data_IF_020125646589
#
_entry.id   IF_020125646589
#
_cell.length_a   1.000
_cell.length_b   1.000
_cell.length_c   1.000
_cell.angle_alpha   90.00
_cell.angle_beta   90.00
_cell.angle_gamma   90.00
#
_symmetry.space_group_name_H-M   'P 1'
#
loop_
_entity.id
_entity.type
_entity.pdbx_description
1 polymer ?
#
# COMPACT_ATOMS: atom_id res chain seq x y z
N UNK A 1 23.67 12.19 -1.52
CA UNK A 1 22.88 11.01 -1.79
C UNK A 1 22.94 10.98 -3.43
N UNK A 2 23.66 10.57 -3.68
CA UNK A 2 23.58 10.67 -5.86
C UNK A 2 22.06 9.96 -6.53
N UNK A 3 21.41 10.87 -6.94
CA UNK A 3 19.74 10.36 -7.60
C UNK A 3 19.89 9.67 -8.74
N UNK A 4 19.44 8.80 -8.43
CA UNK A 4 19.47 7.32 -9.36
C UNK A 4 17.60 7.38 -9.99
N UNK A 5 17.97 8.21 -10.92
CA UNK A 5 16.37 7.89 -11.81
C UNK A 5 15.54 6.92 -11.79
N UNK A 6 15.80 5.77 -12.08
CA UNK A 6 15.37 4.09 -12.02
C UNK A 6 15.12 3.69 -10.63
N UNK A 7 15.43 4.60 -9.52
CA UNK A 7 15.48 4.04 -7.80
C UNK A 7 13.92 5.07 -7.59
N UNK A 8 14.56 6.23 -7.58
CA UNK A 8 14.30 7.21 -6.54
C UNK A 8 12.93 7.86 -7.68
N UNK A 9 12.44 7.77 -8.60
CA UNK A 9 11.26 8.56 -9.34
C UNK A 9 9.83 7.37 -8.89
N UNK A 10 10.54 5.51 -9.42
CA UNK A 10 8.99 4.62 -8.60
C UNK A 10 8.67 5.18 -6.79
N UNK A 11 10.27 5.47 -6.38
CA UNK A 11 10.10 5.29 -4.58
C UNK A 11 9.37 6.60 -4.60
N UNK A 12 9.36 7.76 -5.48
CA UNK A 12 8.52 8.85 -4.91
C UNK A 12 7.23 8.97 -4.99
N UNK A 13 6.79 7.93 -5.64
CA UNK A 13 5.34 7.47 -6.81
C UNK A 13 4.77 6.74 -5.99
N UNK A 14 5.78 5.96 -5.20
CA UNK A 14 5.03 4.52 -3.89
C UNK A 14 4.60 6.07 -2.85
N UNK A 15 5.77 6.31 -2.18
CA UNK A 15 5.71 6.98 -1.20
C UNK A 15 4.45 7.98 -1.07
N UNK A 16 4.21 8.56 -2.32
CA UNK A 16 3.48 10.07 -2.68
C UNK A 16 2.01 9.20 -2.57
N UNK A 17 1.33 7.93 -3.30
CA UNK A 17 0.14 7.67 -3.15
C UNK A 17 -0.14 6.85 -2.15
N UNK A 18 1.35 6.14 -1.39
CA UNK A 18 1.29 6.11 0.62
C UNK A 18 0.44 6.68 1.58
N UNK A 19 1.43 8.18 1.20
CA UNK A 19 1.03 9.40 2.29
C UNK A 19 0.11 9.66 1.81
N UNK A 20 -0.58 10.12 1.06
CA UNK A 20 -2.32 10.47 0.45
C UNK A 20 -3.12 9.88 1.16
N UNK A 21 -2.57 8.17 0.99
CA UNK A 21 -3.48 7.48 1.57
C UNK A 21 -4.22 7.66 3.29
N UNK A 22 -2.74 8.14 3.48
CA UNK A 22 -2.86 7.81 5.06
C UNK A 22 -4.27 9.00 5.63
N UNK A 23 -4.25 10.06 4.57
CA UNK A 23 -5.15 10.84 5.57
C UNK A 23 -6.02 10.30 5.51
N UNK A 24 -7.07 9.51 4.79
CA UNK A 24 -8.03 8.45 4.98
C UNK A 24 -7.80 7.39 6.07
N UNK A 25 -7.21 7.17 6.41
CA UNK A 25 -6.57 5.83 7.56
C UNK A 25 -6.63 6.18 8.51
N UNK A 26 -6.17 7.61 8.52
CA UNK A 26 -6.09 8.17 9.93
C UNK A 26 -7.11 9.22 10.47
N UNK A 27 -7.88 9.70 9.97
CA UNK A 27 -9.17 10.91 10.12
C UNK A 27 -10.50 10.11 10.22
N UNK A 28 -10.75 8.80 10.56
CA UNK A 28 -11.87 8.09 10.49
C UNK A 28 -12.64 8.22 9.02
N UNK A 29 -12.57 8.39 8.23
CA UNK A 29 -12.78 8.71 6.64
C UNK A 29 -14.45 7.27 6.26
N UNK A 30 -15.26 7.96 5.86
CA UNK A 30 -16.36 6.89 5.14
C UNK A 30 -15.83 6.18 4.47
N UNK A 31 -14.86 5.99 3.59
CA UNK A 31 -14.27 5.84 2.85
C UNK A 31 -13.54 4.55 3.63
N UNK A 32 -12.67 5.01 4.17
CA UNK A 32 -12.23 3.89 5.21
C UNK A 32 -12.57 2.36 6.09
N UNK A 33 -13.71 3.26 6.52
CA UNK A 33 -15.02 2.82 7.10
C UNK A 33 -15.28 1.50 6.32
N UNK A 34 -16.01 1.74 5.28
CA UNK A 34 -16.44 0.81 4.77
C UNK A 34 -15.40 -0.03 3.99
N UNK A 35 -14.70 0.41 3.57
CA UNK A 35 -13.47 -0.77 3.26
C UNK A 35 -12.93 -1.81 3.72
N UNK A 36 -12.79 -1.64 5.12
CA UNK A 36 -12.15 -2.14 6.45
C UNK A 36 -13.49 -3.02 7.07
N UNK A 37 -14.75 -1.85 7.26
CA UNK A 37 -15.67 -2.74 7.81
C UNK A 37 -16.51 -4.01 6.60
N UNK A 38 -16.60 -3.48 5.88
CA UNK A 38 -16.84 -5.02 4.73
C UNK A 38 -15.55 -6.03 4.59
N UNK A 39 -14.51 -6.03 4.72
CA UNK A 39 -13.81 -6.89 5.32
C UNK A 39 -14.07 -7.38 6.61
N UNK A 40 -14.25 -6.49 7.26
CA UNK A 40 -14.17 -7.40 9.06
C UNK A 40 -15.55 -7.94 8.78
N UNK A 41 -16.74 -7.37 8.76
CA UNK A 41 -18.03 -8.21 8.46
C UNK A 41 -17.39 -9.73 7.41
N UNK A 42 -16.95 -9.88 6.23
CA UNK A 42 -16.52 -10.91 5.31
C UNK A 42 -15.55 -12.08 6.15
N UNK A 43 -14.72 -11.54 6.79
CA UNK A 43 -14.07 -12.20 7.57
C UNK A 43 -14.07 -12.81 9.22
N UNK A 44 -15.02 -12.30 9.30
CA UNK A 44 -15.49 -12.15 10.96
C UNK A 44 -14.82 -12.10 12.19
N UNK A 45 -13.48 -11.24 11.52
CA UNK A 45 -12.64 -10.42 12.30
C UNK A 45 -12.91 -8.97 12.42
N UNK A 46 -13.97 -8.44 13.62
CA UNK A 46 -14.71 -7.55 13.61
C UNK A 46 -13.23 -6.79 14.03
N UNK A 47 -12.64 -6.92 14.41
CA UNK A 47 -11.07 -6.34 15.39
C UNK A 47 -10.29 -5.31 14.04
N UNK A 48 -10.34 -6.38 13.28
CA UNK A 48 -10.02 -6.01 11.60
C UNK A 48 -10.69 -5.14 10.81
N UNK A 49 -12.14 -4.96 10.90
CA UNK A 49 -12.50 -3.60 10.71
C UNK A 49 -12.63 -2.62 11.23
N UNK A 50 -12.16 -2.21 12.26
CA UNK A 50 -12.28 -1.37 13.50
C UNK A 50 -10.61 -0.77 13.40
N UNK A 51 -9.88 -1.52 13.05
CA UNK A 51 -8.48 -1.17 13.57
C UNK A 51 -7.61 -1.57 12.23
N UNK A 52 -8.05 -1.95 11.51
CA UNK A 52 -7.28 -2.34 9.94
C UNK A 52 -6.81 -1.25 9.16
N UNK A 53 -7.85 0.11 8.96
CA UNK A 53 -7.09 0.62 8.73
C UNK A 53 -5.81 1.79 8.91
N UNK A 54 -5.89 1.58 10.69
CA UNK A 54 -4.74 2.33 11.57
C UNK A 54 -3.41 1.09 10.58
N UNK A 55 -3.55 -0.12 11.17
CA UNK A 55 -3.01 -1.20 11.12
C UNK A 55 -2.18 -0.78 9.37
N UNK A 56 -2.49 -0.94 8.24
CA UNK A 56 -2.36 -0.99 7.28
C UNK A 56 -1.77 0.74 7.03
N UNK A 57 -2.07 1.49 7.15
CA UNK A 57 -2.01 3.04 7.22
C UNK A 57 -0.48 3.27 8.04
N UNK A 58 0.02 2.49 8.84
CA UNK A 58 1.08 2.65 9.85
C UNK A 58 2.29 1.58 8.66
N UNK A 59 1.72 0.65 8.14
CA UNK A 59 2.47 -0.25 7.34
C UNK A 59 3.03 0.48 6.37
N UNK A 60 2.08 1.07 5.21
CA UNK A 60 2.01 2.61 4.49
C UNK A 60 3.34 3.28 5.02
N UNK A 61 3.01 3.67 5.58
CA UNK A 61 3.94 5.06 5.96
C UNK A 61 5.43 4.53 6.79
N UNK A 62 5.61 3.71 7.32
CA UNK A 62 6.83 2.66 7.72
C UNK A 62 7.80 2.49 6.12
N UNK A 63 6.45 1.74 5.21
CA UNK A 63 7.22 1.70 3.70
C UNK A 63 7.95 2.62 3.33
N UNK A 64 6.70 3.85 3.13
CA UNK A 64 6.69 4.90 2.53
C UNK A 64 8.83 5.61 2.79
N UNK A 65 8.81 6.10 3.96
CA UNK A 65 9.81 5.95 5.52
C UNK A 65 11.29 5.42 5.11
N UNK A 66 11.17 3.84 4.77
CA UNK A 66 12.52 2.77 4.68
C UNK A 66 12.66 3.55 3.23
N UNK A 67 11.76 3.41 1.93
CA UNK A 67 12.64 3.57 0.35
C UNK A 67 13.23 4.55 0.28
N UNK A 68 13.45 5.99 1.15
CA UNK A 68 14.64 6.60 1.23
C UNK A 68 15.88 6.32 2.22
N UNK A 69 16.11 5.14 2.47
CA UNK A 69 16.98 5.05 4.07
C UNK A 69 18.33 4.09 2.89
N UNK A 70 18.97 3.14 4.10
CA UNK A 70 19.39 2.32 3.61
C UNK A 70 18.43 1.03 3.22
N UNK A 71 17.37 0.62 3.73
CA UNK A 71 16.66 -0.06 3.68
C UNK A 71 15.63 -0.26 2.45
N UNK A 72 15.90 0.58 1.50
CA UNK A 72 14.63 0.94 0.11
C UNK A 72 14.66 -0.41 0.05
N UNK A 73 15.28 -1.37 0.09
CA UNK A 73 14.78 -3.12 -0.46
C UNK A 73 13.68 -3.85 0.34
N UNK A 74 13.99 -3.47 2.14
CA UNK A 74 12.72 -3.68 2.96
C UNK A 74 11.58 -2.55 2.51
N UNK A 75 12.02 -1.53 2.28
CA UNK A 75 10.96 -0.91 2.11
C UNK A 75 9.73 -1.28 0.78
N UNK A 76 10.62 -1.72 -0.63
CA UNK A 76 9.80 -1.98 -1.72
C UNK A 76 9.38 -3.14 -1.44
N UNK A 77 9.57 -4.26 -0.69
CA UNK A 77 9.34 -5.68 -0.35
C UNK A 77 8.00 -5.29 0.31
N UNK A 78 7.76 -4.59 1.31
CA UNK A 78 6.80 -4.09 2.42
C UNK A 78 6.02 -3.64 1.36
N UNK A 79 5.95 -2.42 0.11
CA UNK A 79 4.57 -1.97 -0.60
C UNK A 79 4.18 -3.21 -1.62
N UNK A 80 5.01 -4.35 -1.86
CA UNK A 80 4.43 -5.28 -2.64
C UNK A 80 3.38 -5.99 -1.92
N UNK A 81 3.95 -6.53 -0.76
CA UNK A 81 3.03 -7.04 0.59
C UNK A 81 1.75 -6.81 0.96
N UNK A 82 1.61 -5.02 1.34
CA UNK A 82 0.74 -4.19 1.33
C UNK A 82 -0.24 -3.81 -0.09
N UNK A 83 0.05 -4.31 -0.90
CA UNK A 83 -0.43 -3.72 -2.22
C UNK A 83 -0.62 -5.21 -2.90
N UNK A 84 -0.37 -6.36 -2.46
CA UNK A 84 -0.83 -7.27 -2.88
C UNK A 84 -2.18 -8.44 -2.09
N UNK A 85 -1.88 -7.57 -0.48
CA UNK A 85 -2.98 -7.51 0.44
C UNK A 85 -4.45 -6.71 -0.37
N UNK A 86 -4.13 -5.92 -0.40
CA UNK A 86 -5.15 -4.71 -1.16
C UNK A 86 -5.94 -5.22 -2.05
N UNK A 87 -5.10 -5.74 -3.57
CA UNK A 87 -5.16 -5.84 -4.51
C UNK A 87 -5.98 -7.64 -4.42
N UNK A 88 -5.82 -8.59 -3.73
CA UNK A 88 -6.45 -9.73 -3.35
C UNK A 88 -7.61 -9.34 -2.75
N UNK A 89 -8.09 -8.65 -1.90
CA UNK A 89 -8.91 -8.04 -0.78
C UNK A 89 -10.15 -7.60 -2.02
N UNK A 90 -9.75 -7.07 -3.37
CA UNK A 90 -10.88 -6.16 -4.19
C UNK A 90 -11.31 -7.46 -4.80
N UNK A 91 -10.66 -8.34 -5.22
CA UNK A 91 -10.48 -9.32 -6.02
C UNK A 91 -11.39 -10.60 -5.97
N UNK A 92 -11.15 -10.88 -4.69
CA UNK A 92 -11.33 -12.32 -3.39
C UNK A 92 -12.83 -12.37 -2.59
N UNK A 93 -12.83 -10.63 -2.20
CA UNK A 93 -13.99 -10.57 -1.14
C UNK A 93 -15.05 -9.81 -1.77
N UNK A 94 -16.10 -9.48 -0.58
CA UNK A 94 -17.33 -8.91 -1.21
C UNK A 94 -16.89 -7.19 -1.31
N UNK A 95 -16.09 -6.96 -1.13
CA UNK A 95 -15.09 -5.74 -1.62
C UNK A 95 -15.19 -4.92 -3.34
N UNK A 96 -15.05 -6.05 -3.66
CA UNK A 96 -15.15 -5.31 -5.28
C UNK A 96 -13.97 -4.15 -5.82
N UNK A 97 -13.69 -3.93 -7.03
CA UNK A 97 -13.04 -2.84 -7.83
C UNK A 97 -13.60 -1.66 -7.66
N UNK A 98 -15.39 -1.23 -7.36
CA UNK A 98 -15.04 -0.12 -7.60
C UNK A 98 -15.62 0.77 -6.20
N UNK A 99 -14.81 1.56 -5.56
CA UNK A 99 -15.42 2.43 -4.31
C UNK A 99 -16.53 3.18 -4.22
N UNK A 100 -17.44 2.91 -3.46
CA UNK A 100 -18.26 4.48 -3.35
C UNK A 100 -17.54 5.99 -2.37
N UNK A 101 -18.03 6.95 -3.45
CA UNK A 101 -17.71 8.05 -2.85
C UNK A 101 -18.65 8.36 -1.61
N UNK A 102 -18.22 9.01 -0.94
CA UNK A 102 -18.53 9.74 0.52
C UNK A 102 -18.98 11.73 0.32
N UNK A 103 -19.91 11.83 0.92
CA UNK A 103 -19.93 13.32 1.31
C UNK A 103 -19.50 13.48 2.81
N UNK A 104 -19.27 14.54 2.83
CA UNK A 104 -19.08 14.82 4.32
C UNK A 104 -20.17 14.69 5.42
N UNK A 105 -21.35 14.19 5.10
CA UNK A 105 -22.57 13.32 5.85
C UNK A 105 -22.38 12.05 5.91
N UNK A 106 -21.82 11.79 4.79
CA UNK A 106 -21.42 10.09 4.51
C UNK A 106 -22.57 9.56 3.70
N UNK A 107 -22.99 10.20 3.14
CA UNK A 107 -23.94 9.56 2.03
C UNK A 107 -23.45 9.32 0.89
N UNK A 108 -23.42 8.61 0.03
CA UNK A 108 -22.50 7.97 -1.38
C UNK A 108 -23.59 8.91 -2.02
N UNK A 109 -22.27 9.71 -2.65
CA UNK A 109 -22.55 10.78 -3.87
C UNK A 109 -22.27 10.36 -5.26
N UNK A 110 -21.22 8.97 -5.28
CA UNK A 110 -20.77 8.16 -6.52
C UNK A 110 -19.98 7.53 -6.37
N UNK A 111 -19.16 6.87 -7.18
CA UNK A 111 -18.14 5.78 -7.07
C UNK A 111 -16.42 6.53 -7.53
N UNK A 112 -15.45 5.72 -7.53
CA UNK A 112 -14.32 6.12 -8.10
C UNK A 112 -13.79 5.28 -9.33
N UNK A 113 -14.83 5.13 -9.91
CA UNK A 113 -14.44 4.02 -11.04
C UNK A 113 -13.65 3.20 -11.23
N UNK A 114 -13.10 2.75 -10.34
CA UNK A 114 -12.05 1.86 -9.89
C UNK A 114 -10.69 2.22 -9.85
N UNK A 115 -10.79 3.50 -9.89
CA UNK A 115 -9.38 4.34 -9.48
C UNK A 115 -8.48 4.33 -8.28
N UNK A 116 -8.97 3.58 -7.48
CA UNK A 116 -7.67 2.85 -6.16
C UNK A 116 -7.34 2.14 -6.19
N UNK A 117 -8.06 1.22 -6.93
CA UNK A 117 -7.49 -0.13 -7.67
C UNK A 117 -6.41 0.12 -8.21
N UNK A 118 -6.52 0.97 -9.56
CA UNK A 118 -5.66 0.53 -10.89
C UNK A 118 -4.39 1.55 -9.89
N UNK A 119 -4.64 2.34 -9.14
CA UNK A 119 -3.74 3.13 -8.47
C UNK A 119 -2.52 2.10 -7.57
N UNK A 120 -3.34 1.35 -7.06
CA UNK A 120 -2.76 -0.25 -6.18
C UNK A 120 -2.04 -1.08 -6.58
N UNK A 121 -2.55 -1.13 -8.55
CA UNK A 121 -2.16 -2.04 -9.78
C UNK A 121 -0.90 -1.25 -9.81
N UNK A 122 -1.08 0.11 -10.15
CA UNK A 122 0.45 0.46 -10.62
C UNK A 122 1.72 0.79 -9.11
N UNK A 123 1.13 0.94 -8.38
CA UNK A 123 2.13 0.97 -7.10
C UNK A 123 2.97 -0.44 -6.91
N UNK A 124 1.75 -1.72 -6.99
CA UNK A 124 1.84 -2.66 -6.82
C UNK A 124 3.44 -3.03 -8.18
N UNK A 125 2.96 -3.03 -9.37
CA UNK A 125 4.13 -2.89 -10.69
C UNK A 125 5.26 -2.50 -10.07
N UNK A 126 5.16 -0.72 -9.50
CA UNK A 126 6.50 -0.25 -9.04
C UNK A 126 7.05 -0.64 -8.54
N UNK A 127 6.57 -1.43 -6.88
CA UNK A 127 7.29 -2.15 -5.82
C UNK A 127 8.17 -3.59 -6.75
N UNK A 128 7.78 -4.18 -7.07
CA UNK A 128 7.90 -5.85 -7.98
C UNK A 128 9.22 -5.05 -8.66
N UNK A 129 9.15 -3.84 -9.25
CA UNK A 129 10.40 -3.52 -10.17
C UNK A 129 11.70 -2.62 -9.11
N UNK A 130 11.19 -1.96 -8.15
CA UNK A 130 12.48 -1.76 -7.38
C UNK A 130 12.48 -3.23 -6.42
N UNK A 131 11.89 -3.95 -5.94
CA UNK A 131 12.22 -5.17 -5.27
C UNK A 131 13.69 -5.90 -6.31
N UNK A 132 12.91 -6.29 -7.21
CA UNK A 132 14.06 -6.98 -8.22
C UNK A 132 14.93 -6.29 -8.47
N UNK A 133 14.84 -4.94 -8.35
CA UNK A 133 16.13 -4.13 -8.91
C UNK A 133 17.39 -3.81 -7.59
N UNK A 134 16.43 -4.17 -6.66
CA UNK A 134 17.61 -3.93 -5.00
C UNK A 134 17.79 -5.71 -4.76
N UNK A 135 17.67 -6.72 -4.88
CA UNK A 135 17.93 -8.04 -4.70
C UNK A 135 19.79 -7.87 -5.98
N UNK A 136 19.13 -7.47 -7.45
CA UNK A 136 20.07 -7.72 -8.18
C UNK A 136 21.38 -6.40 -8.10
N UNK A 137 21.02 -5.45 -7.08
CA UNK A 137 21.80 -4.42 -6.98
C UNK A 137 23.13 -5.28 -5.70
N UNK A 138 24.34 -5.29 -6.31
CA UNK A 138 25.32 -5.89 -5.29
C UNK A 138 25.67 -4.65 -4.47
N UNK A 139 25.98 -4.96 -3.21
CA UNK A 139 25.95 -4.39 -2.00
C UNK A 139 24.67 -3.37 -1.47
N UNK A 140 23.50 -3.61 -2.09
CA UNK A 140 22.34 -3.32 -1.22
C UNK A 140 21.92 -3.99 0.08
N UNK A 141 21.12 -3.46 0.79
CA UNK A 141 21.28 -4.53 2.46
C UNK A 141 20.24 -5.43 2.15
N UNK A 142 19.34 -5.61 1.13
CA UNK A 142 18.61 -6.96 0.61
C UNK A 142 19.20 -8.20 -0.09
N UNK A 143 20.37 -7.20 -0.78
CA UNK A 143 21.04 -8.51 -0.92
C UNK A 143 22.17 -9.16 -0.51
N UNK A 144 22.51 -8.33 0.30
CA UNK A 144 23.67 -8.38 1.68
C UNK A 144 22.89 -9.41 2.59
N UNK A 145 21.61 -9.44 3.17
CA UNK A 145 20.63 -10.20 3.53
C UNK A 145 20.69 -11.78 2.97
N UNK A 146 20.03 -11.78 1.71
CA UNK A 146 20.09 -12.44 0.94
C UNK A 146 20.82 -13.65 0.72
N UNK A 147 22.11 -12.80 0.62
CA UNK A 147 23.68 -13.56 0.24
C UNK A 147 24.43 -14.48 1.71
N UNK A 148 23.50 -14.29 2.91
CA UNK A 148 24.21 -14.07 3.91
C UNK A 148 22.71 -15.15 4.81
N UNK A 149 21.87 -15.14 4.37
CA UNK A 149 20.96 -16.31 4.45
C UNK A 149 20.71 -17.87 3.99
N UNK A 150 21.43 -17.64 2.59
CA UNK A 150 21.70 -18.74 1.58
C UNK A 150 22.68 -19.51 2.09
#
# INVERSE_FOLDING_TARGET
>A
MTFIPKKHIPSIFIAFVFIQSLFFKFTGSYETDHIFGTLGEWSGIHWFGVYGGYLIGIAELIAAILLFTRFHGVGSTMAVGIMTGAILFHLFTPLGVVMPEFSATGEVIGNDGGLLFGMACLVWLSAIFLTIRDIRAQGSFTNTLLMKGA
#
